data_IF_713160247626
#
_entry.id   IF_713160247626
#
_cell.length_a   1.000
_cell.length_b   1.000
_cell.length_c   1.000
_cell.angle_alpha   90.00
_cell.angle_beta   90.00
_cell.angle_gamma   90.00
#
_symmetry.space_group_name_H-M   'P 1'
#
loop_
_entity.id
_entity.type
_entity.pdbx_description
1 polymer ?
#
# COMPACT_ATOMS: atom_id res chain seq x y z
N UNK A 1 26.40 -25.51 -15.21
CA UNK A 1 26.29 -25.05 -14.12
C UNK A 1 26.34 -25.78 -12.64
N UNK A 2 26.71 -25.76 -11.78
CA UNK A 2 26.77 -27.11 -10.56
C UNK A 2 25.60 -26.79 -9.53
N UNK A 3 25.24 -27.49 -9.40
CA UNK A 3 23.91 -27.41 -8.19
C UNK A 3 24.37 -26.43 -7.06
N UNK A 4 25.86 -26.29 -6.49
CA UNK A 4 26.57 -25.81 -5.95
C UNK A 4 26.25 -24.18 -6.06
N UNK A 5 26.46 -23.84 -7.33
CA UNK A 5 26.10 -22.51 -7.72
C UNK A 5 25.02 -21.86 -7.50
N UNK A 6 23.65 -22.95 -7.00
CA UNK A 6 22.51 -21.91 -7.11
C UNK A 6 22.06 -22.34 -5.81
N UNK A 7 22.66 -23.11 -5.13
CA UNK A 7 22.68 -22.89 -3.47
C UNK A 7 23.22 -21.95 -2.85
N UNK A 8 24.19 -21.20 -3.58
CA UNK A 8 25.17 -20.17 -3.26
C UNK A 8 24.39 -18.86 -3.61
N UNK A 9 23.98 -18.61 -4.99
CA UNK A 9 23.20 -17.41 -5.52
C UNK A 9 21.88 -17.17 -4.31
N UNK A 10 21.04 -18.00 -3.93
CA UNK A 10 19.87 -18.25 -3.08
C UNK A 10 20.54 -17.51 -1.79
N UNK A 11 21.62 -18.15 -1.12
CA UNK A 11 22.04 -17.95 0.06
C UNK A 11 22.47 -16.61 0.09
N UNK A 12 23.37 -15.87 -1.10
CA UNK A 12 23.71 -14.54 -1.10
C UNK A 12 21.99 -13.79 -1.56
N UNK A 13 21.36 -14.28 -2.09
CA UNK A 13 19.72 -13.08 -1.96
C UNK A 13 18.80 -13.28 -0.57
N UNK A 14 19.75 -14.06 0.46
CA UNK A 14 19.37 -14.47 1.61
C UNK A 14 19.91 -13.00 2.47
N UNK A 15 21.15 -12.81 2.35
CA UNK A 15 21.61 -12.05 3.09
C UNK A 15 21.76 -10.43 2.75
N UNK A 16 21.36 -9.83 1.72
CA UNK A 16 20.32 -8.85 1.36
C UNK A 16 19.19 -8.45 2.37
N UNK A 17 18.81 -9.32 3.01
CA UNK A 17 17.29 -9.23 3.66
C UNK A 17 17.81 -8.49 5.03
N UNK A 18 18.64 -8.56 5.51
CA UNK A 18 19.35 -8.03 6.89
C UNK A 18 19.40 -7.04 7.38
N UNK A 19 18.99 -5.30 6.48
CA UNK A 19 19.34 -4.02 6.48
C UNK A 19 17.99 -3.67 6.48
N UNK A 20 16.56 -3.96 6.63
CA UNK A 20 15.98 -3.32 6.70
C UNK A 20 15.73 -2.26 8.76
N UNK A 21 16.32 -1.24 8.23
CA UNK A 21 16.57 -0.33 9.40
C UNK A 21 14.99 0.51 9.01
N UNK A 22 14.29 0.65 10.67
CA UNK A 22 13.19 1.28 10.54
C UNK A 22 13.43 2.72 10.29
N UNK A 23 13.60 2.93 9.03
CA UNK A 23 13.28 4.33 8.71
C UNK A 23 12.11 5.05 8.73
N UNK A 24 11.67 6.31 9.04
CA UNK A 24 10.42 6.60 8.88
C UNK A 24 10.29 6.81 7.04
N UNK A 25 9.63 6.00 6.34
CA UNK A 25 9.43 5.95 5.36
C UNK A 25 7.93 7.10 4.45
N UNK A 26 8.41 8.33 4.37
CA UNK A 26 7.78 9.48 3.43
C UNK A 26 6.91 8.28 2.21
N UNK A 27 5.61 8.20 2.93
CA UNK A 27 4.71 6.84 2.03
C UNK A 27 4.09 8.10 1.31
N UNK A 28 4.58 7.69 -0.52
CA UNK A 28 3.63 8.16 -1.51
C UNK A 28 2.05 7.56 -1.09
N UNK A 29 1.48 8.47 -1.47
CA UNK A 29 -0.42 8.18 -1.44
C UNK A 29 -0.25 6.65 -2.07
N UNK A 30 -1.12 5.50 -1.54
CA UNK A 30 -1.17 4.49 -2.65
C UNK A 30 -2.84 4.56 -3.01
N UNK A 31 -2.78 5.06 -4.35
CA UNK A 31 -4.16 4.63 -4.93
C UNK A 31 -4.26 3.03 -4.96
N UNK A 32 -5.84 2.48 -4.38
CA UNK A 32 -6.12 1.10 -5.04
C UNK A 32 -6.95 1.50 -5.85
N UNK A 33 -6.74 1.22 -7.42
CA UNK A 33 -7.87 0.74 -8.23
C UNK A 33 -8.25 -0.75 -8.28
N UNK A 34 -8.88 -0.94 -7.68
CA UNK A 34 -9.75 -1.95 -7.82
C UNK A 34 -10.11 -2.58 -8.57
N UNK A 35 -10.13 -2.94 -9.85
CA UNK A 35 -10.52 -3.38 -10.90
C UNK A 35 -11.75 -5.00 -10.30
N UNK A 36 -12.59 -4.69 -10.18
CA UNK A 36 -13.74 -5.49 -9.82
C UNK A 36 -13.57 -6.46 -10.66
N UNK A 37 -13.34 -7.59 -10.29
CA UNK A 37 -13.02 -8.68 -11.68
C UNK A 37 -14.64 -9.23 -11.53
N UNK A 38 -14.89 -8.90 -12.60
CA UNK A 38 -16.12 -9.76 -12.97
C UNK A 38 -15.71 -11.04 -13.12
N UNK A 39 -16.85 -11.57 -12.78
CA UNK A 39 -17.23 -13.05 -12.18
C UNK A 39 -17.06 -13.55 -13.83
N UNK A 40 -16.10 -14.10 -14.18
CA UNK A 40 -16.49 -14.97 -15.98
C UNK A 40 -18.13 -15.09 -15.68
N UNK A 41 -18.16 -15.59 -14.61
CA UNK A 41 -20.18 -16.08 -14.35
C UNK A 41 -20.80 -15.32 -14.02
N UNK A 42 -20.83 -13.60 -14.04
CA UNK A 42 -21.36 -13.21 -13.36
C UNK A 42 -22.34 -12.26 -14.34
N UNK A 43 -23.33 -13.27 -15.32
CA UNK A 43 -23.83 -12.33 -15.98
C UNK A 43 -24.48 -11.62 -15.39
N UNK A 44 -24.84 -11.40 -14.34
CA UNK A 44 -25.73 -10.54 -13.69
C UNK A 44 -25.61 -9.21 -13.83
N UNK A 45 -27.16 -8.67 -14.61
CA UNK A 45 -26.80 -6.86 -14.48
C UNK A 45 -27.03 -6.21 -12.55
N UNK A 46 -26.41 -5.29 -12.34
CA UNK A 46 -26.32 -5.25 -11.36
C UNK A 46 -25.94 -3.33 -11.12
N UNK A 47 -26.63 -2.64 -10.90
CA UNK A 47 -26.34 -1.20 -9.85
C UNK A 47 -25.11 -1.20 -9.41
N UNK A 48 -25.64 -2.13 -8.27
CA UNK A 48 -24.39 -1.53 -7.04
C UNK A 48 -23.88 -3.04 -6.63
N UNK A 49 -22.78 -3.24 -6.17
CA UNK A 49 -21.70 -4.06 -5.90
C UNK A 49 -20.91 -4.34 -4.73
N UNK A 50 -21.32 -4.90 -3.51
CA UNK A 50 -20.54 -4.38 -2.24
C UNK A 50 -19.64 -5.79 -1.95
N UNK A 51 -18.73 -5.76 -1.19
CA UNK A 51 -18.06 -7.01 -0.46
C UNK A 51 -17.19 -6.75 -0.10
N UNK A 52 -15.92 -7.12 0.46
CA UNK A 52 -14.55 -7.35 1.01
C UNK A 52 -13.99 -8.46 1.60
N UNK A 53 -12.86 -8.14 2.17
CA UNK A 53 -12.08 -9.42 3.04
C UNK A 53 -11.67 -8.96 4.47
N UNK A 54 -11.88 -10.28 4.73
CA UNK A 54 -10.62 -9.78 6.52
C UNK A 54 -9.58 -10.95 6.78
N UNK A 55 -8.04 -10.46 6.61
CA UNK A 55 -7.00 -11.41 6.96
C UNK A 55 -6.79 -11.07 8.24
N UNK A 56 -6.18 -12.01 8.56
CA UNK A 56 -5.35 -12.28 9.94
C UNK A 56 -4.25 -13.44 9.60
N UNK A 57 -3.30 -12.48 9.93
CA UNK A 57 -2.11 -13.75 9.85
C UNK A 57 -1.18 -13.92 11.63
N UNK A 58 -0.86 -14.62 11.74
CA UNK A 58 0.23 -14.82 13.27
C UNK A 58 0.98 -16.17 13.24
N UNK A 59 1.75 -15.28 13.35
CA UNK A 59 3.58 -16.16 13.88
C UNK A 59 4.17 -15.93 14.89
N UNK A 60 3.94 -17.16 15.52
CA UNK A 60 4.55 -17.04 16.73
C UNK A 60 6.06 -18.01 16.99
N UNK A 61 7.17 -17.24 17.86
CA UNK A 61 8.20 -17.70 18.13
C UNK A 61 8.24 -18.53 19.40
N UNK A 62 9.46 -19.75 19.88
CA UNK A 62 9.73 -19.48 21.92
C UNK A 62 10.72 -20.56 21.69
N UNK A 63 11.69 -20.20 22.13
CA UNK A 63 13.22 -20.93 22.59
C UNK A 63 13.15 -20.88 23.82
N UNK A 64 13.57 -22.23 23.67
CA UNK A 64 14.03 -22.71 25.44
C UNK A 64 15.09 -23.33 25.63
N UNK A 65 16.10 -22.87 25.76
CA UNK A 65 17.36 -23.31 26.19
C UNK A 65 18.16 -23.42 24.52
N UNK A 66 17.91 -22.81 24.06
CA UNK A 66 18.70 -22.80 22.66
C UNK A 66 19.67 -21.67 22.52
N UNK A 67 20.68 -22.84 22.54
CA UNK A 67 22.22 -22.07 22.29
C UNK A 67 22.78 -21.04 21.32
N UNK A 68 21.94 -21.63 20.02
CA UNK A 68 22.66 -20.64 18.78
C UNK A 68 21.66 -18.87 19.20
N UNK A 69 21.29 -18.53 20.48
CA UNK A 69 20.92 -17.32 20.45
C UNK A 69 19.37 -16.99 19.57
N UNK A 70 18.75 -16.11 19.95
CA UNK A 70 17.81 -14.86 19.55
C UNK A 70 16.41 -15.14 20.64
N UNK A 71 15.59 -14.55 20.13
CA UNK A 71 14.84 -13.89 21.01
C UNK A 71 13.84 -15.33 22.02
N UNK A 72 13.95 -15.50 23.28
CA UNK A 72 13.15 -16.25 23.97
C UNK A 72 11.40 -16.27 23.68
N UNK A 73 10.60 -15.07 22.90
CA UNK A 73 9.89 -15.13 22.72
C UNK A 73 9.20 -14.25 21.52
N UNK A 74 9.08 -14.35 20.50
CA UNK A 74 8.60 -13.75 19.43
C UNK A 74 7.10 -14.13 18.89
N UNK A 75 6.58 -12.76 19.00
CA UNK A 75 4.70 -12.73 18.21
C UNK A 75 4.61 -12.04 17.56
N UNK A 76 4.23 -12.20 15.98
CA UNK A 76 3.56 -10.81 15.22
C UNK A 76 2.21 -11.20 14.48
N UNK A 77 1.76 -10.33 15.27
CA UNK A 77 0.25 -10.53 14.31
C UNK A 77 -0.15 -9.37 13.14
N UNK A 78 -0.09 -9.47 12.05
CA UNK A 78 -1.11 -8.58 10.96
C UNK A 78 -2.22 -8.72 10.38
N UNK A 79 -3.11 -7.41 10.59
CA UNK A 79 -4.50 -8.08 9.97
C UNK A 79 -4.32 -7.06 8.70
N UNK A 80 -5.54 -7.20 8.00
CA UNK A 80 -5.90 -6.45 6.80
C UNK A 80 -7.60 -6.67 6.49
N UNK A 81 -8.02 -5.79 6.34
CA UNK A 81 -9.77 -5.38 6.08
C UNK A 81 -9.41 -4.50 5.63
N UNK A 82 -10.33 -5.33 3.77
CA UNK A 82 -11.06 -4.43 3.21
C UNK A 82 -12.48 -4.31 2.72
N UNK A 83 -12.78 -3.26 2.53
CA UNK A 83 -14.77 -3.45 1.78
C UNK A 83 -14.66 -2.30 0.71
N UNK A 84 -15.54 -2.65 0.03
CA UNK A 84 -15.60 -2.14 -1.64
C UNK A 84 -17.00 -1.97 -1.80
N UNK A 85 -17.68 -0.70 -2.08
CA UNK A 85 -19.04 -0.47 -2.81
C UNK A 85 -18.86 0.27 -4.02
N UNK A 86 -19.26 -0.63 -5.22
CA UNK A 86 -19.47 -0.49 -6.66
C UNK A 86 -20.73 0.01 -6.92
N UNK A 87 -20.38 1.02 -7.81
CA UNK A 87 -22.01 1.22 -8.62
C UNK A 87 -21.60 1.35 -10.23
N UNK A 88 -22.39 0.61 -10.85
CA UNK A 88 -22.59 0.66 -12.48
C UNK A 88 -23.66 1.38 -12.96
N UNK A 89 -23.54 2.47 -13.24
CA UNK A 89 -24.66 3.03 -14.06
C UNK A 89 -24.57 2.87 -15.66
N UNK A 90 -25.54 3.67 -16.79
CA UNK A 90 -25.75 2.90 -18.17
C UNK A 90 -23.92 4.40 -18.57
N UNK A 91 -23.99 5.01 -17.70
CA UNK A 91 -23.45 6.45 -18.85
C UNK A 91 -21.81 6.61 -17.09
N UNK A 92 -21.85 6.25 -16.07
CA UNK A 92 -21.21 6.05 -15.22
C UNK A 92 -20.60 5.38 -14.66
N UNK A 93 -19.59 5.03 -13.69
CA UNK A 93 -18.91 4.59 -12.90
C UNK A 93 -19.32 5.29 -11.44
N UNK A 94 -19.13 4.22 -10.16
CA UNK A 94 -19.21 5.22 -8.76
C UNK A 94 -17.92 4.07 -8.06
N UNK A 95 -16.91 3.71 -8.00
CA UNK A 95 -15.90 2.89 -6.97
C UNK A 95 -15.47 3.67 -5.78
N UNK A 96 -16.06 2.52 -4.62
CA UNK A 96 -15.46 2.81 -3.15
C UNK A 96 -14.28 2.06 -2.59
N UNK A 97 -14.08 2.12 -2.25
CA UNK A 97 -13.07 1.00 -0.91
C UNK A 97 -12.42 2.13 0.60
N UNK A 98 -12.72 1.28 1.35
CA UNK A 98 -12.35 1.76 2.55
C UNK A 98 -10.80 0.14 2.59
N UNK A 99 -10.07 0.57 3.56
CA UNK A 99 -9.08 -0.82 3.68
C UNK A 99 -8.20 -0.04 4.65
N UNK A 100 -7.73 -1.01 5.79
CA UNK A 100 -7.00 -0.81 7.05
C UNK A 100 -6.36 -1.77 7.50
N UNK A 101 -4.95 -1.78 7.62
CA UNK A 101 -4.10 -2.68 7.82
C UNK A 101 -3.32 -2.38 9.12
N UNK A 102 -3.10 -3.51 9.95
CA UNK A 102 -2.44 -2.94 11.12
C UNK A 102 -1.50 -4.02 11.47
N UNK A 103 -0.59 -3.70 11.59
CA UNK A 103 0.87 -4.75 12.42
C UNK A 103 1.33 -4.88 13.21
N UNK A 104 1.48 -5.65 14.15
CA UNK A 104 2.21 -5.67 15.39
C UNK A 104 3.19 -6.73 15.93
N UNK A 105 4.59 -6.27 16.38
CA UNK A 105 5.44 -7.31 16.54
C UNK A 105 5.41 -7.19 18.12
N UNK A 106 5.78 -8.14 18.67
CA UNK A 106 6.12 -8.57 20.17
C UNK A 106 7.22 -9.30 20.52
N UNK A 107 8.70 -8.91 20.70
CA UNK A 107 9.89 -9.92 21.19
C UNK A 107 9.86 -9.35 22.87
N UNK A 108 10.94 -10.84 23.33
CA UNK A 108 11.45 -10.74 24.46
C UNK A 108 12.67 -9.59 24.80
N UNK A 109 13.20 -9.08 23.55
CA UNK A 109 14.10 -8.30 23.51
C UNK A 109 13.38 -7.02 23.39
N UNK A 110 13.06 -6.76 22.08
CA UNK A 110 12.25 -5.50 21.79
C UNK A 110 10.91 -4.85 22.24
N UNK A 111 10.47 -5.60 23.11
CA UNK A 111 8.94 -5.23 23.56
C UNK A 111 8.04 -5.37 22.41
N UNK A 112 7.23 -4.11 22.94
CA UNK A 112 6.45 -4.01 21.36
C UNK A 112 5.94 -3.34 20.16
N UNK A 113 6.40 -3.48 19.68
CA UNK A 113 6.48 -2.51 18.29
C UNK A 113 5.53 -2.90 17.04
N UNK A 114 5.01 -0.94 16.99
CA UNK A 114 3.93 -1.56 15.53
C UNK A 114 4.67 -1.68 14.08
N UNK A 115 4.73 -2.52 13.43
CA UNK A 115 5.44 -2.46 11.86
C UNK A 115 4.17 -2.77 10.83
N UNK A 116 3.00 -1.96 11.10
CA UNK A 116 2.27 -1.96 10.07
C UNK A 116 0.58 -0.77 10.31
N UNK A 117 0.88 0.61 10.07
CA UNK A 117 -1.10 0.87 10.21
C UNK A 117 -1.23 1.74 9.09
N UNK A 118 -2.41 1.74 8.94
CA UNK A 118 -2.96 2.32 7.64
C UNK A 118 -4.45 2.19 7.18
N UNK A 119 -5.22 3.23 7.41
CA UNK A 119 -6.61 3.52 7.25
C UNK A 119 -6.54 4.29 5.73
N UNK A 120 -7.10 3.66 4.62
CA UNK A 120 -7.46 4.43 3.43
C UNK A 120 -8.76 4.75 2.93
N UNK A 121 -9.43 5.55 2.80
CA UNK A 121 -10.72 5.69 1.98
C UNK A 121 -10.25 6.04 0.82
N UNK A 122 -10.68 5.56 -0.19
CA UNK A 122 -10.57 5.92 -1.96
C UNK A 122 -11.80 5.83 -2.42
N UNK A 123 -12.39 7.10 -3.14
CA UNK A 123 -13.11 6.95 -4.14
C UNK A 123 -13.35 7.96 -5.33
N UNK A 124 -13.84 7.02 -6.18
CA UNK A 124 -13.66 7.27 -7.99
C UNK A 124 -15.17 7.41 -8.85
N UNK A 125 -15.29 8.67 -8.90
CA UNK A 125 -16.50 8.12 -10.06
C UNK A 125 -16.06 8.72 -11.55
N UNK A 126 -16.47 8.44 -12.08
CA UNK A 126 -16.17 8.38 -13.94
C UNK A 126 -17.33 8.07 -14.38
N UNK A 127 -17.14 9.20 -15.14
CA UNK A 127 -18.85 10.00 -16.32
C UNK A 127 -17.92 8.98 -17.78
N UNK A 128 -18.42 7.98 -18.35
CA UNK A 128 -17.86 7.57 -19.91
C UNK A 128 -18.21 8.30 -20.71
N UNK A 129 -17.23 8.47 -21.53
CA UNK A 129 -17.18 9.64 -22.71
C UNK A 129 -17.17 8.60 -24.43
N UNK A 130 -17.34 7.54 -24.19
CA UNK A 130 -16.76 6.19 -25.44
C UNK A 130 -18.29 5.75 -25.36
N UNK A 131 -19.02 5.20 -26.71
CA UNK A 131 -19.84 3.97 -26.83
C UNK A 131 -18.96 2.60 -26.61
N UNK A 132 -17.56 2.48 -26.50
CA UNK A 132 -16.88 1.27 -26.55
C UNK A 132 -17.00 1.16 -24.77
N UNK A 133 -17.12 2.29 -23.78
CA UNK A 133 -17.26 1.65 -22.48
C UNK A 133 -16.30 1.26 -21.77
N UNK A 134 -14.49 2.60 -22.49
CA UNK A 134 -13.40 2.04 -22.32
C UNK A 134 -12.77 2.98 -21.79
N UNK A 135 -13.24 4.64 -22.06
CA UNK A 135 -12.58 5.59 -21.88
C UNK A 135 -14.03 6.56 -20.79
N UNK A 136 -13.13 7.09 -19.75
CA UNK A 136 -14.14 7.87 -18.47
C UNK A 136 -13.22 8.87 -18.41
N UNK A 137 -14.20 10.09 -17.92
CA UNK A 137 -13.72 11.68 -17.01
C UNK A 137 -13.75 11.12 -16.24
N UNK A 138 -12.78 11.09 -14.89
CA UNK A 138 -13.20 10.42 -13.85
C UNK A 138 -12.29 11.68 -12.94
N UNK A 139 -13.09 11.76 -11.66
CA UNK A 139 -12.40 12.45 -10.44
C UNK A 139 -12.47 11.43 -9.28
N UNK A 140 -11.31 11.77 -8.19
CA UNK A 140 -10.59 10.75 -7.79
C UNK A 140 -10.39 11.78 -5.89
N UNK A 141 -10.50 11.39 -5.23
CA UNK A 141 -10.55 11.45 -3.80
C UNK A 141 -10.14 10.06 -3.37
N UNK A 142 -9.06 10.26 -2.39
CA UNK A 142 -7.91 9.49 -1.38
C UNK A 142 -7.36 9.78 -0.20
N UNK A 143 -7.95 9.32 0.57
CA UNK A 143 -7.84 9.70 1.88
C UNK A 143 -7.04 9.08 2.97
N UNK A 144 -5.65 9.38 3.09
CA UNK A 144 -5.16 8.01 3.66
C UNK A 144 -4.72 8.83 5.27
N UNK A 145 -4.31 7.84 6.14
CA UNK A 145 -3.66 8.22 7.29
C UNK A 145 -3.46 7.00 8.18
N UNK A 146 -3.13 6.91 9.31
CA UNK A 146 -2.61 5.85 10.58
C UNK A 146 -3.30 6.09 11.75
N UNK A 147 -3.39 5.29 12.44
CA UNK A 147 -4.15 5.07 13.70
C UNK A 147 -3.21 5.35 15.45
N UNK A 148 -2.32 4.36 14.73
CA UNK A 148 -1.40 4.50 16.25
C UNK A 148 -0.37 5.17 16.03
N UNK A 149 0.41 5.08 16.97
CA UNK A 149 1.82 5.74 17.12
C UNK A 149 2.71 4.80 17.06
N UNK A 150 3.63 5.38 16.33
CA UNK A 150 4.49 4.48 15.61
C UNK A 150 5.89 5.06 16.02
N UNK A 151 6.64 4.99 16.00
CA UNK A 151 8.47 5.22 16.97
C UNK A 151 9.30 4.61 15.83
N UNK A 152 10.25 5.84 15.76
CA UNK A 152 11.41 4.83 15.53
C UNK A 152 12.81 4.85 16.62
N UNK A 153 13.47 3.77 16.38
CA UNK A 153 14.44 2.84 17.53
C UNK A 153 15.43 3.19 17.03
N UNK A 154 16.34 3.51 17.85
CA UNK A 154 18.18 3.64 17.70
C UNK A 154 18.22 3.07 19.35
N UNK A 155 18.61 1.88 19.12
CA UNK A 155 19.20 0.47 20.30
C UNK A 155 17.87 0.67 21.09
N UNK A 156 17.30 0.50 22.59
CA UNK A 156 16.45 0.80 23.02
C UNK A 156 15.62 1.78 23.23
N UNK A 157 15.76 3.26 22.79
CA UNK A 157 15.10 4.43 22.53
C UNK A 157 14.79 4.61 21.49
N UNK A 158 13.19 4.44 21.86
CA UNK A 158 11.86 4.92 21.01
C UNK A 158 12.25 6.56 20.88
N UNK A 159 12.18 7.35 19.48
CA UNK A 159 11.31 8.58 19.16
C UNK A 159 10.24 8.28 18.73
N UNK A 160 9.01 9.20 18.39
CA UNK A 160 7.83 9.30 18.05
C UNK A 160 8.35 9.95 16.61
N UNK A 161 7.87 9.01 15.78
CA UNK A 161 7.87 8.93 14.15
C UNK A 161 6.44 9.52 13.49
N UNK A 162 5.55 8.82 14.39
CA UNK A 162 3.90 9.35 13.88
C UNK A 162 2.70 9.18 14.58
N UNK A 163 1.66 9.27 14.30
CA UNK A 163 0.50 8.82 15.20
C UNK A 163 -0.85 9.21 14.41
N UNK A 164 -2.03 9.47 14.79
CA UNK A 164 -3.24 9.90 13.92
C UNK A 164 -2.92 11.19 13.40
N UNK A 165 -3.29 10.86 11.97
CA UNK A 165 -3.46 12.21 11.24
C UNK A 165 -1.78 12.92 10.82
N UNK A 166 -0.87 12.18 11.66
CA UNK A 166 0.36 12.76 11.29
C UNK A 166 1.31 11.27 11.09
N UNK A 167 1.62 11.30 9.48
CA UNK A 167 1.00 11.53 8.44
C UNK A 167 -0.36 12.01 8.37
N UNK A 168 -1.25 12.43 7.56
CA UNK A 168 -1.87 12.23 6.80
C UNK A 168 -1.88 12.53 4.91
N UNK A 169 -2.89 12.18 4.50
CA UNK A 169 -2.35 12.52 2.43
C UNK A 169 -4.18 12.44 2.22
N UNK A 170 -4.55 13.45 1.50
CA UNK A 170 -5.30 13.75 0.80
C UNK A 170 -4.94 13.97 -0.76
N UNK A 171 -5.57 13.37 -1.64
CA UNK A 171 -5.32 13.76 -3.00
C UNK A 171 -6.75 13.22 -4.00
N UNK A 172 -6.88 14.77 -4.48
CA UNK A 172 -7.85 15.27 -5.47
C UNK A 172 -6.94 14.78 -6.73
N UNK A 173 -7.72 14.22 -7.69
CA UNK A 173 -7.47 14.49 -9.01
C UNK A 173 -8.67 14.01 -10.26
N UNK A 174 -8.33 15.14 -11.26
CA UNK A 174 -9.55 15.37 -12.62
C UNK A 174 -8.78 14.44 -13.66
N UNK A 175 -9.14 13.53 -14.16
CA UNK A 175 -8.57 13.27 -15.56
C UNK A 175 -9.12 11.69 -16.23
N UNK A 176 -8.23 11.58 -16.84
CA UNK A 176 -9.31 10.46 -17.72
C UNK A 176 -8.74 9.07 -17.11
N UNK A 177 -9.81 8.12 -17.42
CA UNK A 177 -9.63 6.69 -16.87
C UNK A 177 -9.62 5.73 -18.01
N UNK A 178 -8.38 4.86 -18.47
CA UNK A 178 -8.72 3.84 -19.85
C UNK A 178 -8.48 2.51 -18.72
N UNK A 179 -9.85 1.71 -18.94
CA UNK A 179 -10.02 0.23 -19.11
C UNK A 179 -10.59 -0.51 -19.72
N UNK A 180 -9.16 -0.26 -21.04
CA UNK A 180 -9.74 -1.79 -22.32
C UNK A 180 -10.20 -3.35 -21.88
N UNK A 181 -9.60 -3.64 -20.49
CA UNK A 181 -9.91 -5.26 -20.66
C UNK A 181 -10.59 -4.72 -18.64
N UNK A 182 -11.18 -5.61 -18.09
CA UNK A 182 -11.98 -5.96 -16.84
C UNK A 182 -10.01 -5.75 -15.91
N UNK A 183 -8.98 -6.44 -16.22
CA UNK A 183 -7.87 -6.86 -15.84
C UNK A 183 -7.14 -5.55 -15.48
N UNK A 184 -7.26 -4.62 -16.83
CA UNK A 184 -6.00 -3.58 -16.58
C UNK A 184 -6.86 -2.06 -16.30
N UNK A 185 -6.60 -1.17 -15.99
CA UNK A 185 -6.77 0.31 -15.60
C UNK A 185 -5.58 1.04 -15.76
N UNK A 186 -5.91 2.17 -16.35
CA UNK A 186 -4.47 3.38 -16.72
C UNK A 186 -5.50 5.20 -16.12
N UNK A 187 -5.57 5.14 -15.28
CA UNK A 187 -5.89 6.41 -15.08
C UNK A 187 -4.31 7.55 -15.26
N UNK A 188 -4.92 8.99 -15.82
CA UNK A 188 -4.02 9.74 -15.99
C UNK A 188 -4.65 11.06 -15.38
N UNK A 189 -4.41 12.13 -14.80
CA UNK A 189 -4.43 13.08 -13.89
C UNK A 189 -3.75 14.28 -14.68
N UNK A 190 -3.93 15.22 -15.22
CA UNK A 190 -2.98 16.32 -15.38
C UNK A 190 -2.98 17.15 -13.71
N UNK A 191 -4.57 17.44 -13.58
CA UNK A 191 -5.27 18.20 -12.51
C UNK A 191 -5.03 17.43 -11.11
N UNK A 192 -4.47 17.24 -10.30
CA UNK A 192 -3.66 16.67 -9.07
C UNK A 192 -3.36 17.45 -8.03
N UNK A 193 -4.29 17.71 -6.93
CA UNK A 193 -3.58 17.91 -5.41
C UNK A 193 -3.40 17.15 -4.67
N UNK A 194 -2.08 17.21 -3.63
CA UNK A 194 -2.08 16.20 -3.05
C UNK A 194 -1.43 17.23 -1.09
N UNK A 195 -2.20 16.75 -0.62
CA UNK A 195 -2.16 17.38 0.93
C UNK A 195 -1.24 16.19 2.05
N UNK A 196 -0.40 16.73 1.96
CA UNK A 196 0.21 15.97 3.30
C UNK A 196 0.08 16.72 4.01
N UNK A 197 -0.47 16.29 5.59
CA UNK A 197 -0.83 16.57 6.95
C UNK A 197 0.12 16.10 8.13
N UNK A 198 0.60 17.47 8.90
CA UNK A 198 1.31 16.86 10.29
C UNK A 198 0.17 17.63 11.41
N UNK A 199 -0.58 16.50 11.97
CA UNK A 199 -1.80 17.36 12.38
C UNK A 199 -1.49 17.79 14.28
N UNK A 200 -0.02 16.65 14.79
CA UNK A 200 0.76 16.24 15.82
C UNK A 200 1.50 17.73 16.13
N UNK A 201 1.31 18.41 17.60
CA UNK A 201 2.57 19.23 17.88
C UNK A 201 3.84 18.85 18.27
N UNK A 202 3.92 17.72 18.28
CA UNK A 202 4.98 16.89 18.87
C UNK A 202 6.21 17.03 17.49
N UNK A 203 5.44 16.32 16.17
CA UNK A 203 6.02 16.10 14.91
C UNK A 203 6.09 17.12 14.08
N UNK A 204 5.39 18.20 14.03
CA UNK A 204 4.96 19.04 13.05
C UNK A 204 6.48 20.11 13.01
N UNK A 205 7.27 20.52 14.53
CA UNK A 205 8.49 21.28 14.30
C UNK A 205 9.49 20.22 13.92
N UNK A 206 9.90 18.79 13.45
CA UNK A 206 10.82 18.15 13.16
C UNK A 206 10.69 17.68 11.37
N UNK A 207 9.69 19.16 10.34
CA UNK A 207 9.95 19.06 9.08
C UNK A 207 10.03 17.34 8.21
N UNK A 208 8.45 16.48 8.94
CA UNK A 208 8.56 15.10 8.64
C UNK A 208 7.82 15.51 7.37
N UNK A 209 7.84 14.13 6.73
CA UNK A 209 6.85 13.69 5.80
C UNK A 209 6.65 14.49 4.30
N UNK A 210 7.98 15.50 4.59
CA UNK A 210 8.19 16.96 3.56
C UNK A 210 7.19 18.13 3.69
N UNK A 211 6.52 18.12 4.90
CA UNK A 211 5.64 19.33 5.63
C UNK A 211 7.29 19.94 6.27
N UNK A 212 7.07 21.72 5.86
CA UNK A 212 8.29 22.21 6.82
C UNK A 212 8.25 22.19 8.17
N UNK A 213 9.25 22.13 8.65
CA UNK A 213 9.13 22.27 10.32
C UNK A 213 8.16 23.62 10.51
N UNK A 214 7.48 23.30 11.42
CA UNK A 214 6.19 24.48 12.24
C UNK A 214 5.06 24.93 11.27
N UNK A 215 5.43 24.10 10.18
CA UNK A 215 3.78 23.91 9.67
C UNK A 215 2.87 22.56 9.56
N UNK A 216 2.15 22.47 9.17
CA UNK A 216 0.61 21.98 10.00
C UNK A 216 0.36 20.81 8.15
N UNK A 217 0.40 21.28 7.27
CA UNK A 217 0.64 20.58 5.83
C UNK A 217 1.32 21.51 5.03
N UNK A 218 1.16 20.95 3.54
CA UNK A 218 1.89 21.06 2.57
C UNK A 218 1.07 20.68 1.13
N UNK A 219 0.47 21.46 0.40
CA UNK A 219 0.41 21.57 -0.55
C UNK A 219 0.75 21.26 -1.89
N UNK A 220 1.22 20.04 -2.63
CA UNK A 220 1.33 20.01 -4.31
C UNK A 220 0.25 19.70 -5.30
N UNK A 221 0.74 20.21 -6.21
CA UNK A 221 -0.09 20.68 -7.57
C UNK A 221 0.82 19.90 -8.36
N UNK A 222 0.27 19.28 -9.30
CA UNK A 222 1.00 18.26 -9.82
C UNK A 222 -0.12 17.47 -10.88
N UNK A 223 0.93 16.27 -11.95
CA UNK A 223 0.56 15.67 -12.78
C UNK A 223 0.46 14.23 -11.88
N UNK A 224 -0.90 13.54 -11.59
CA UNK A 224 -0.81 12.06 -11.19
C UNK A 224 -0.93 10.97 -12.56
N UNK A 225 -0.37 9.52 -12.14
CA UNK A 225 -0.63 8.78 -13.45
C UNK A 225 -0.96 7.21 -12.32
N UNK A 226 -1.70 6.31 -12.78
CA UNK A 226 -1.95 5.22 -11.74
C UNK A 226 -2.26 4.01 -13.26
N UNK A 227 -1.53 2.81 -12.67
CA UNK A 227 -1.67 1.59 -13.76
C UNK A 227 -1.73 0.07 -12.87
N UNK A 228 -2.75 -0.05 -13.14
CA UNK A 228 -3.21 -1.43 -12.53
C UNK A 228 -3.56 -2.67 -13.36
N UNK A 229 -2.80 -3.87 -12.51
CA UNK A 229 -2.98 -4.69 -13.21
C UNK A 229 -3.19 -5.88 -12.10
N UNK A 230 -4.61 -6.62 -12.59
CA UNK A 230 -5.02 -7.86 -11.89
C UNK A 230 -4.74 -9.00 -12.95
N UNK A 231 -4.82 -9.93 -12.27
CA UNK A 231 -4.83 -11.70 -12.97
C UNK A 231 -4.41 -12.43 -12.38
N UNK A 232 -5.49 -13.89 -12.66
CA UNK A 232 -5.33 -15.14 -11.87
C UNK A 232 -3.95 -15.69 -13.01
N UNK A 233 -2.68 -15.57 -12.27
CA UNK A 233 -1.64 -16.55 -13.49
C UNK A 233 -1.91 -17.73 -13.11
N UNK A 234 -2.42 -18.61 -12.39
CA UNK A 234 -2.28 -19.91 -11.87
C UNK A 234 -3.62 -20.18 -11.07
N UNK A 235 -4.64 -21.58 -11.10
CA UNK A 235 -5.66 -22.21 -10.48
C UNK A 235 -6.07 -21.59 -8.94
N UNK A 236 -4.95 -21.61 -8.93
CA UNK A 236 -4.86 -21.04 -7.11
C UNK A 236 -3.79 -19.66 -6.51
N UNK A 237 -3.67 -19.11 -7.76
CA UNK A 237 -2.54 -17.93 -7.79
C UNK A 237 -3.01 -16.74 -8.26
N UNK A 238 -3.29 -15.48 -7.60
CA UNK A 238 -4.08 -14.09 -8.00
C UNK A 238 -2.70 -12.93 -7.86
N UNK A 239 -2.58 -12.69 -8.83
CA UNK A 239 -1.56 -11.27 -8.91
C UNK A 239 -2.00 -9.86 -8.94
N UNK A 240 -1.72 -8.83 -8.31
CA UNK A 240 -2.42 -7.95 -8.30
C UNK A 240 -1.13 -6.38 -8.67
N UNK A 241 -0.99 -6.15 -9.44
CA UNK A 241 0.09 -4.88 -9.63
C UNK A 241 -0.12 -3.21 -9.34
N UNK A 242 -0.04 -2.59 -9.45
CA UNK A 242 -0.28 -1.30 -9.08
C UNK A 242 0.97 -0.43 -9.49
N UNK A 243 0.99 0.53 -10.14
CA UNK A 243 2.14 1.43 -10.31
C UNK A 243 1.58 2.64 -10.44
N UNK A 244 1.85 3.54 -9.25
CA UNK A 244 1.43 5.00 -9.29
C UNK A 244 3.23 6.19 -9.33
N UNK A 245 2.60 6.66 -9.96
CA UNK A 245 3.59 8.29 -10.28
C UNK A 245 2.98 9.44 -10.41
N UNK A 246 3.60 10.25 -9.62
CA UNK A 246 3.63 11.45 -8.90
C UNK A 246 4.29 12.56 -9.47
N UNK A 247 4.46 14.03 -10.05
CA UNK A 247 5.37 14.83 -10.45
C UNK A 247 4.65 16.30 -9.62
N UNK A 248 5.41 16.80 -8.60
CA UNK A 248 5.12 18.50 -8.38
C UNK A 248 5.38 19.47 -9.71
N UNK A 249 4.21 20.09 -10.05
CA UNK A 249 4.61 21.48 -11.10
C UNK A 249 5.59 22.46 -10.36
N UNK A 250 5.33 22.74 -9.43
CA UNK A 250 5.99 24.11 -8.50
C UNK A 250 7.65 23.29 -8.17
N UNK A 251 8.00 22.13 -7.62
CA UNK A 251 9.13 21.32 -7.03
C UNK A 251 9.61 20.76 -8.05
N UNK A 252 10.56 20.75 -9.27
CA UNK A 252 11.50 20.00 -10.16
C UNK A 252 10.48 19.31 -10.35
N UNK A 253 9.64 19.60 -11.51
CA UNK A 253 8.56 19.50 -12.95
C UNK A 253 9.36 17.45 -12.87
N UNK A 254 10.70 17.46 -13.27
CA UNK A 254 11.07 16.29 -13.96
C UNK A 254 11.61 14.84 -12.87
N UNK A 255 11.13 15.39 -11.85
CA UNK A 255 11.23 14.37 -10.60
C UNK A 255 9.96 13.74 -10.18
N UNK A 256 10.56 12.72 -10.76
CA UNK A 256 8.23 11.56 -10.43
C UNK A 256 8.51 10.80 -9.52
N UNK A 257 7.86 10.81 -8.31
CA UNK A 257 7.68 10.07 -7.23
C UNK A 257 7.18 8.71 -7.84
N UNK A 258 7.51 7.53 -7.30
CA UNK A 258 6.83 6.16 -7.69
C UNK A 258 6.99 5.66 -6.59
N UNK A 259 5.52 4.66 -7.00
CA UNK A 259 5.04 3.83 -5.96
C UNK A 259 4.62 2.47 -6.70
N UNK A 260 5.20 1.28 -6.35
CA UNK A 260 4.67 0.15 -7.15
C UNK A 260 4.95 -0.90 -6.10
N UNK A 261 3.14 -1.10 -6.01
CA UNK A 261 3.27 -2.57 -5.32
C UNK A 261 2.85 -3.32 -5.94
N UNK A 262 3.29 -4.64 -5.39
CA UNK A 262 2.84 -6.54 -6.19
C UNK A 262 2.25 -6.88 -5.05
N UNK A 263 1.60 -7.84 -5.39
CA UNK A 263 0.46 -8.21 -4.51
C UNK A 263 0.32 -10.33 -5.13
N UNK A 264 0.95 -11.15 -4.65
CA UNK A 264 0.65 -12.67 -4.73
C UNK A 264 -0.08 -13.08 -3.64
N UNK A 265 -1.16 -13.79 -4.05
CA UNK A 265 -2.29 -14.63 -3.34
C UNK A 265 -2.50 -15.91 -3.76
N UNK A 266 -1.96 -16.53 -2.84
CA UNK A 266 -1.64 -18.64 -2.93
C UNK A 266 -2.75 -18.83 -1.87
N UNK A 267 -3.84 -19.00 -2.58
CA UNK A 267 -5.07 -19.59 -2.07
C UNK A 267 -4.58 -21.23 -1.77
N UNK A 268 -4.76 -21.48 0.08
CA UNK A 268 -4.22 -23.35 0.06
C UNK A 268 -5.53 -23.74 0.08
N UNK A 269 -6.32 -23.01 0.72
CA UNK A 269 -7.76 -24.15 0.87
C UNK A 269 -8.99 -23.09 1.30
N UNK A 270 -10.24 -23.28 1.54
CA UNK A 270 -11.31 -22.22 1.73
C UNK A 270 -10.90 -21.07 3.12
N UNK A 271 -9.76 -21.29 3.62
CA UNK A 271 -9.85 -21.06 4.60
C UNK A 271 -8.11 -20.19 5.05
N UNK A 272 -7.36 -20.35 4.26
CA UNK A 272 -6.07 -20.41 4.37
C UNK A 272 -5.51 -19.70 3.06
N UNK A 273 -4.69 -18.79 3.32
CA UNK A 273 -3.63 -18.15 1.96
C UNK A 273 -2.37 -17.66 2.64
N UNK A 274 -1.46 -18.35 1.62
CA UNK A 274 -0.21 -17.50 1.51
C UNK A 274 -0.78 -15.95 0.94
N UNK A 275 0.45 -14.87 1.27
CA UNK A 275 0.54 -13.71 0.42
C UNK A 275 1.85 -13.49 0.66
N UNK A 276 2.56 -12.95 -0.87
CA UNK A 276 3.59 -12.29 -0.86
C UNK A 276 3.49 -11.12 -1.53
N UNK A 277 3.95 -9.48 -0.60
CA UNK A 277 3.85 -8.34 -1.30
C UNK A 277 5.85 -7.99 -1.39
N UNK A 278 5.19 -7.16 -2.48
CA UNK A 278 6.42 -6.53 -2.39
C UNK A 278 6.11 -4.70 -2.76
N UNK A 279 6.76 -3.63 -2.13
CA UNK A 279 6.52 -2.41 -2.63
C UNK A 279 7.89 -1.78 -2.27
N UNK A 280 8.16 -0.88 -3.62
CA UNK A 280 8.82 -0.17 -4.27
C UNK A 280 8.38 1.25 -4.55
N UNK A 281 9.15 2.35 -3.43
CA UNK A 281 8.97 3.43 -3.32
C UNK A 281 10.28 3.96 -3.69
N UNK A 282 9.66 5.11 -4.59
CA UNK A 282 11.24 6.01 -5.06
C UNK A 282 10.61 7.64 -4.62
N UNK A 283 11.02 8.48 -4.21
CA UNK A 283 10.54 10.10 -3.52
C UNK A 283 11.87 10.77 -3.84
N UNK A 284 11.89 11.62 -4.54
CA UNK A 284 13.44 12.26 -4.73
C UNK A 284 13.61 13.38 -3.73
N UNK A 285 11.92 13.90 -3.33
CA UNK A 285 12.46 14.87 -1.93
C UNK A 285 12.67 14.06 -0.88
N UNK A 286 12.39 12.76 -0.58
CA UNK A 286 13.39 11.91 0.64
C UNK A 286 14.61 11.25 0.44
N UNK A 287 15.57 12.66 0.88
CA UNK A 287 17.07 12.43 1.11
C UNK A 287 17.25 11.93 2.39
N UNK A 288 16.66 10.98 2.44
CA UNK A 288 17.60 10.14 3.96
C UNK A 288 18.06 9.64 3.57
N UNK A 289 19.16 9.17 2.89
CA UNK A 289 19.97 7.79 2.13
C UNK A 289 21.12 8.42 1.86
N UNK A 290 22.53 7.51 2.14
CA UNK A 290 24.03 8.23 1.22
C UNK A 290 24.46 8.26 3.01
N UNK A 291 25.98 8.42 2.55
CA UNK A 291 26.86 8.53 3.21
C UNK A 291 26.62 9.97 4.29
N UNK A 292 25.71 11.23 4.14
CA UNK A 292 25.22 12.53 5.04
C UNK A 292 23.53 12.33 4.89
N UNK A 293 22.89 11.57 4.67
CA UNK A 293 21.48 11.08 4.43
C UNK A 293 20.98 12.46 3.40
N UNK A 294 21.93 12.80 2.33
CA UNK A 294 21.42 13.80 1.81
C UNK A 294 20.99 13.38 0.19
N UNK A 295 20.71 11.98 0.39
CA UNK A 295 20.72 11.52 -1.39
C UNK A 295 19.34 10.55 -1.41
N UNK A 296 18.51 10.66 -2.48
CA UNK A 296 17.16 9.55 -2.45
C UNK A 296 17.31 8.44 -2.50
N UNK A 297 16.90 7.57 -2.38
CA UNK A 297 17.04 5.77 -3.09
C UNK A 297 15.65 5.21 -3.22
N UNK A 298 15.86 4.01 -3.93
CA UNK A 298 14.64 3.18 -3.68
C UNK A 298 14.39 2.30 -2.76
N UNK A 299 13.26 2.53 -1.97
CA UNK A 299 13.22 2.00 -0.74
C UNK A 299 12.01 0.25 -1.31
N UNK A 300 12.53 -0.83 -0.34
CA UNK A 300 12.04 -1.82 -1.39
C UNK A 300 11.61 -2.10 0.25
N UNK A 301 10.53 -2.89 0.55
CA UNK A 301 9.20 -3.55 1.35
C UNK A 301 8.96 -4.94 0.92
N UNK A 302 9.24 -6.10 1.43
CA UNK A 302 9.28 -7.92 0.97
C UNK A 302 8.50 -8.05 2.29
N UNK A 303 7.22 -8.34 2.12
CA UNK A 303 6.69 -9.45 3.28
C UNK A 303 5.74 -10.38 2.75
N UNK A 304 6.14 -11.74 3.38
CA UNK A 304 5.51 -12.91 3.33
C UNK A 304 4.89 -13.40 4.69
N UNK A 305 3.75 -13.67 4.42
CA UNK A 305 2.47 -14.19 5.28
C UNK A 305 1.41 -15.24 5.02
N UNK A 306 1.00 -15.99 6.15
CA UNK A 306 0.63 -17.61 5.65
C UNK A 306 -0.58 -17.21 7.16
N UNK A 307 -1.74 -16.99 6.43
CA UNK A 307 -2.91 -16.87 7.53
C UNK A 307 -4.36 -17.16 7.29
N UNK A 308 -5.33 -16.75 8.07
CA UNK A 308 -6.64 -16.94 7.69
C UNK A 308 -7.02 -15.91 6.90
N UNK A 309 -7.97 -16.00 5.98
CA UNK A 309 -8.53 -15.11 5.00
C UNK A 309 -10.21 -15.56 4.75
N UNK A 310 -10.94 -14.63 5.33
CA UNK A 310 -12.06 -14.68 5.32
C UNK A 310 -13.04 -13.84 4.56
N UNK A 311 -13.57 -14.30 3.03
CA UNK A 311 -14.38 -13.26 2.42
C UNK A 311 -15.42 -12.42 2.82
N UNK A 312 -15.82 -11.40 3.02
CA UNK A 312 -17.68 -10.90 3.36
C UNK A 312 -18.28 -11.64 1.70
N UNK A 313 -20.12 -11.62 2.41
CA UNK A 313 -20.23 -11.78 1.32
C UNK A 313 -20.20 -10.88 0.46
N UNK A 314 -20.20 -11.23 -0.82
CA UNK A 314 -20.61 -10.12 -2.05
C UNK A 314 -21.81 -10.13 -2.36
N UNK A 315 -22.15 -9.03 -1.94
CA UNK A 315 -24.00 -8.37 -1.96
C UNK A 315 -24.29 -7.77 -3.56
N UNK A 316 -24.86 -8.10 -4.33
CA UNK A 316 -25.79 -7.23 -5.62
C UNK A 316 -26.81 -6.75 -5.47
N UNK A 317 -27.25 -5.62 -5.66
CA UNK A 317 -28.55 -4.84 -6.08
C UNK A 317 -28.61 -4.33 -7.21
N UNK A 318 -30.06 -4.61 -7.71
CA UNK A 318 -30.29 -4.65 -8.95
C UNK A 318 -30.88 -3.26 -9.61
#
# INVERSE_FOLDING_TARGET
>A
MSKQASLFFFFLLLRLIGLAQDIPVKVVPTEIFRSVKKDPNDTLNWNWKRGGIINLNLAQGSLSNWAAGGDKFSLAITSYATYFLLNKGTKHTWDNSLDFNFGFLKTSSLGNRKNDDRFEVLSKYGKRLDSSNKIYISGLFDFRTQFFDGYTYTGDSGTLSSTFLSPAYLLLSLGFDYKPTENFSFFISPLTLRTTFVASNHLYTKGLYGVPPYDHYINQFGAFASINYYKSIARNVTYKGKLDLFTDYSHNPQNVDMYFTNLFNFKINRFLAATYSLDMIYDDDVKLFGKYNSSPALQLKSLIGIGFSMPLSTTITR
#
